data_IF_428414038436
#
_entry.id   IF_428414038436
#
_cell.length_a   1.000
_cell.length_b   1.000
_cell.length_c   1.000
_cell.angle_alpha   90.00
_cell.angle_beta   90.00
_cell.angle_gamma   90.00
#
_symmetry.space_group_name_H-M   'P 1'
#
loop_
_entity.id
_entity.type
_entity.pdbx_description
1 polymer ?
#
# COMPACT_ATOMS: atom_id res chain seq x y z
N UNK A 1 50.27 -4.80 48.87
CA UNK A 1 49.39 -4.68 47.79
C UNK A 1 49.38 -3.28 47.40
N UNK A 2 48.60 -2.35 48.97
CA UNK A 2 48.55 -1.01 49.29
C UNK A 2 49.93 -0.22 49.17
N UNK A 3 50.74 -0.52 49.44
CA UNK A 3 51.95 0.02 49.68
C UNK A 3 52.57 0.65 48.20
N UNK A 4 52.63 -1.18 47.72
CA UNK A 4 53.11 -0.98 46.11
C UNK A 4 52.56 0.51 45.47
N UNK A 5 51.00 0.91 45.67
CA UNK A 5 50.23 1.89 45.14
C UNK A 5 51.07 3.10 45.56
N UNK A 6 51.02 3.19 47.09
CA UNK A 6 51.56 4.58 47.51
C UNK A 6 53.28 4.85 46.87
N UNK A 7 53.97 4.16 47.16
CA UNK A 7 55.51 4.44 46.53
C UNK A 7 55.11 4.66 44.94
N UNK A 8 53.95 4.64 44.34
CA UNK A 8 54.15 4.79 42.73
C UNK A 8 53.31 6.10 42.40
N UNK A 9 53.17 6.93 43.79
CA UNK A 9 52.41 8.00 43.76
C UNK A 9 52.56 9.04 44.10
N UNK A 10 54.23 8.78 45.40
CA UNK A 10 54.86 9.83 46.08
C UNK A 10 55.79 10.70 44.97
N UNK A 11 54.73 11.58 44.55
CA UNK A 11 55.42 12.18 43.52
C UNK A 11 54.45 13.22 42.48
N UNK A 12 53.62 13.36 42.56
CA UNK A 12 52.61 13.41 41.60
C UNK A 12 52.09 15.37 43.11
N UNK A 13 52.94 16.03 42.39
CA UNK A 13 52.79 17.45 43.88
C UNK A 13 51.39 18.07 43.58
N UNK A 14 51.24 18.62 44.61
CA UNK A 14 51.06 19.63 45.07
C UNK A 14 50.21 20.54 43.60
N UNK A 15 49.06 20.11 43.25
CA UNK A 15 48.05 20.92 42.13
C UNK A 15 47.00 21.39 43.13
N UNK A 16 46.66 22.16 43.78
CA UNK A 16 45.38 22.91 43.52
C UNK A 16 44.71 22.41 44.52
N UNK A 17 43.42 22.75 45.29
CA UNK A 17 42.64 22.22 45.75
C UNK A 17 41.45 22.73 45.46
N UNK A 18 40.99 21.93 43.23
CA UNK A 18 39.96 22.41 43.03
C UNK A 18 39.02 21.43 43.55
N UNK A 19 38.12 21.82 44.19
CA UNK A 19 37.00 21.37 44.78
C UNK A 19 37.42 19.90 45.34
N UNK A 20 37.93 19.99 46.75
CA UNK A 20 37.51 18.12 47.64
C UNK A 20 36.24 17.58 47.71
N UNK A 21 35.03 17.97 47.54
CA UNK A 21 34.23 17.53 47.12
C UNK A 21 33.69 16.82 46.15
N UNK A 22 34.05 17.33 44.78
CA UNK A 22 34.20 16.94 43.62
C UNK A 22 35.62 15.65 43.10
N UNK A 23 36.58 15.74 43.82
CA UNK A 23 37.73 14.73 44.03
C UNK A 23 37.26 13.88 44.87
N UNK A 24 36.58 14.19 46.07
CA UNK A 24 35.68 13.39 46.92
C UNK A 24 35.02 12.23 46.13
N UNK A 25 33.83 12.64 45.35
CA UNK A 25 32.70 12.35 44.78
C UNK A 25 33.25 11.65 43.82
N UNK A 26 34.41 12.20 42.73
CA UNK A 26 34.95 11.06 41.81
C UNK A 26 35.82 9.51 42.47
N UNK A 27 36.20 10.00 43.77
CA UNK A 27 37.03 9.21 44.09
C UNK A 27 35.66 7.76 44.38
N UNK A 28 34.91 8.50 45.10
CA UNK A 28 33.59 7.02 45.54
C UNK A 28 33.19 6.95 44.17
N UNK A 29 32.46 7.52 43.17
CA UNK A 29 32.46 6.82 42.13
C UNK A 29 33.41 5.87 41.72
N UNK A 30 34.53 6.26 41.64
CA UNK A 30 35.86 5.34 40.62
C UNK A 30 35.74 4.08 42.02
N UNK A 31 35.64 4.09 43.21
CA UNK A 31 35.47 2.89 44.12
C UNK A 31 34.09 2.15 43.58
N UNK A 32 32.96 2.75 43.31
CA UNK A 32 31.74 2.47 43.13
C UNK A 32 31.60 1.50 41.74
N UNK A 33 32.74 2.14 40.76
CA UNK A 33 32.73 1.44 39.21
C UNK A 33 33.40 -0.13 39.62
N UNK A 34 34.74 -0.28 40.12
CA UNK A 34 35.32 -1.32 40.56
C UNK A 34 34.68 -2.55 41.76
N UNK A 35 33.16 -1.65 42.24
CA UNK A 35 32.94 -2.68 43.46
C UNK A 35 32.63 -4.09 42.64
N UNK A 36 33.01 -5.51 43.43
CA UNK A 36 32.70 -6.30 42.84
C UNK A 36 31.28 -6.70 43.28
N UNK A 37 30.19 -6.28 42.08
CA UNK A 37 28.77 -6.36 42.11
C UNK A 37 29.13 -8.19 42.56
N UNK A 38 27.86 -8.63 43.16
CA UNK A 38 27.23 -9.38 43.63
C UNK A 38 26.26 -10.56 42.20
N UNK A 39 26.55 -12.01 42.19
CA UNK A 39 26.50 -12.41 41.24
C UNK A 39 24.85 -11.86 40.32
N UNK A 40 24.96 -11.82 39.40
CA UNK A 40 23.85 -11.64 38.66
C UNK A 40 22.59 -12.31 38.93
N UNK A 41 21.62 -11.32 39.44
CA UNK A 41 20.18 -11.97 39.47
C UNK A 41 19.52 -12.93 38.75
N UNK A 42 19.23 -14.40 38.93
CA UNK A 42 18.28 -14.34 37.87
C UNK A 42 17.27 -13.68 37.38
N UNK A 43 17.26 -13.56 35.82
CA UNK A 43 16.09 -13.15 34.61
C UNK A 43 14.43 -13.97 35.18
N UNK A 44 13.87 -12.69 35.53
CA UNK A 44 12.30 -12.89 35.12
C UNK A 44 11.84 -14.12 34.02
N UNK A 45 11.26 -14.96 34.49
CA UNK A 45 11.58 -16.12 33.04
C UNK A 45 10.08 -15.64 31.87
N UNK A 46 9.94 -14.44 32.37
CA UNK A 46 8.77 -14.14 31.54
C UNK A 46 9.50 -12.64 30.72
N UNK A 47 10.96 -12.59 30.88
CA UNK A 47 11.77 -11.44 30.58
C UNK A 47 12.14 -12.07 28.95
N UNK A 48 12.27 -11.10 28.03
CA UNK A 48 12.86 -11.29 26.49
C UNK A 48 13.98 -10.45 26.69
N UNK A 49 14.99 -10.90 26.44
CA UNK A 49 16.54 -10.34 26.63
C UNK A 49 16.85 -10.60 25.01
N UNK A 50 17.35 -9.30 24.20
CA UNK A 50 17.75 -9.84 22.64
C UNK A 50 19.19 -10.90 22.69
N UNK A 51 19.42 -11.89 22.07
CA UNK A 51 20.49 -12.47 22.08
C UNK A 51 21.52 -11.72 21.34
N UNK A 52 23.10 -12.01 21.68
CA UNK A 52 24.13 -11.48 20.89
C UNK A 52 24.03 -11.98 19.68
N UNK A 53 24.30 -11.15 18.77
CA UNK A 53 24.59 -11.43 16.81
C UNK A 53 23.64 -12.44 16.68
N UNK A 54 23.64 -13.70 15.94
CA UNK A 54 22.90 -14.65 15.24
C UNK A 54 22.11 -15.40 15.91
N UNK A 55 22.52 -15.19 17.06
CA UNK A 55 21.76 -16.05 18.55
C UNK A 55 20.33 -15.34 18.79
N UNK A 56 20.57 -14.09 18.60
CA UNK A 56 19.03 -13.52 18.78
C UNK A 56 18.07 -14.05 17.70
N UNK A 57 18.16 -14.79 16.48
CA UNK A 57 17.19 -15.04 15.76
C UNK A 57 16.75 -16.83 16.30
N UNK A 58 17.21 -17.40 16.77
CA UNK A 58 17.69 -18.87 17.01
C UNK A 58 16.61 -18.78 18.13
N UNK A 59 16.83 -17.73 19.35
CA UNK A 59 16.24 -17.59 20.79
C UNK A 59 14.56 -16.88 20.24
N UNK A 60 14.87 -16.47 19.46
CA UNK A 60 13.21 -15.50 18.94
C UNK A 60 12.57 -16.36 18.53
N UNK A 61 12.47 -17.97 17.51
CA UNK A 61 12.35 -19.00 16.85
C UNK A 61 11.55 -19.66 17.34
N UNK A 62 12.80 -19.77 19.23
CA UNK A 62 12.37 -20.71 20.00
C UNK A 62 11.43 -20.28 20.90
N UNK A 63 11.63 -18.89 21.21
CA UNK A 63 10.42 -18.31 21.94
C UNK A 63 9.58 -17.90 21.37
N UNK A 64 9.24 -18.20 19.97
CA UNK A 64 8.03 -18.33 19.36
C UNK A 64 6.91 -19.46 19.27
N UNK A 65 7.74 -20.56 19.83
CA UNK A 65 7.17 -22.09 20.07
C UNK A 65 7.08 -22.25 21.75
N UNK A 66 7.05 -21.52 22.52
CA UNK A 66 7.02 -21.71 24.06
C UNK A 66 5.68 -21.47 24.25
N UNK A 67 5.08 -22.23 25.33
CA UNK A 67 3.81 -22.80 25.88
C UNK A 67 3.54 -21.24 26.74
N UNK A 68 4.49 -20.52 26.91
CA UNK A 68 3.91 -19.51 27.38
C UNK A 68 3.84 -17.90 26.79
N UNK A 69 2.52 -17.90 26.16
CA UNK A 69 1.64 -17.13 25.78
C UNK A 69 2.57 -15.38 25.73
N UNK A 70 3.20 -15.02 27.11
CA UNK A 70 3.51 -13.75 27.14
C UNK A 70 4.95 -13.31 26.30
N UNK A 71 5.57 -14.62 26.31
CA UNK A 71 7.00 -15.09 25.99
C UNK A 71 7.19 -15.18 24.13
N UNK A 72 5.66 -15.61 23.77
CA UNK A 72 5.37 -15.37 22.48
C UNK A 72 4.93 -13.83 21.54
N UNK A 73 4.42 -13.19 22.49
CA UNK A 73 4.26 -12.36 22.42
C UNK A 73 5.17 -11.03 22.24
N UNK A 74 6.10 -11.08 23.22
CA UNK A 74 6.97 -10.55 23.47
C UNK A 74 8.02 -10.68 22.19
N UNK A 75 8.21 -12.12 22.14
CA UNK A 75 9.20 -12.75 20.75
C UNK A 75 8.81 -11.95 19.58
N UNK A 76 7.32 -12.30 19.09
CA UNK A 76 6.67 -11.85 17.89
C UNK A 76 7.10 -9.92 17.75
N UNK A 77 6.50 -9.45 18.58
CA UNK A 77 6.92 -7.94 18.96
C UNK A 77 8.53 -7.85 18.91
N UNK A 78 9.18 -8.40 19.34
CA UNK A 78 10.26 -7.94 19.39
C UNK A 78 11.59 -8.23 17.53
N UNK A 79 10.73 -9.41 17.08
CA UNK A 79 11.16 -9.90 15.92
C UNK A 79 10.28 -8.71 14.67
N UNK A 80 9.26 -7.97 15.08
CA UNK A 80 8.73 -7.07 14.50
C UNK A 80 9.67 -5.63 14.28
N UNK A 81 9.97 -5.34 15.29
CA UNK A 81 10.85 -4.28 15.14
C UNK A 81 12.19 -4.66 15.04
N UNK A 82 12.78 -5.59 14.52
CA UNK A 82 14.04 -6.14 13.33
C UNK A 82 13.52 -5.73 12.25
N UNK A 83 11.97 -6.12 11.93
CA UNK A 83 11.94 -6.15 10.67
C UNK A 83 11.50 -4.87 10.55
N UNK A 84 10.95 -4.05 11.25
CA UNK A 84 11.11 -2.50 10.66
C UNK A 84 11.90 -1.29 10.75
N UNK A 85 13.39 -2.21 11.48
CA UNK A 85 14.52 -1.56 11.71
C UNK A 85 15.27 -1.69 10.20
N UNK A 86 14.85 -2.88 9.76
CA UNK A 86 15.91 -3.87 8.61
C UNK A 86 15.47 -4.54 8.00
N UNK A 87 15.57 -4.68 6.35
CA UNK A 87 15.15 -5.61 5.22
C UNK A 87 16.12 -6.81 5.88
N UNK A 88 17.11 -6.60 5.92
CA UNK A 88 18.82 -7.40 6.27
C UNK A 88 18.32 -8.48 7.55
N UNK A 89 17.73 -8.45 8.33
CA UNK A 89 17.46 -8.51 9.73
C UNK A 89 16.13 -10.03 9.41
N UNK A 90 15.27 -9.70 8.08
CA UNK A 90 14.66 -10.43 7.51
C UNK A 90 14.91 -11.97 6.75
N UNK A 91 16.23 -11.55 6.08
CA UNK A 91 16.57 -12.58 5.91
C UNK A 91 17.42 -13.24 6.71
N UNK A 92 18.44 -12.80 7.80
CA UNK A 92 19.25 -12.90 8.46
C UNK A 92 18.03 -14.50 9.34
N UNK A 93 16.96 -13.46 9.69
CA UNK A 93 16.32 -14.30 10.51
C UNK A 93 15.81 -15.30 10.20
N UNK A 94 15.45 -16.07 8.77
CA UNK A 94 15.20 -16.65 7.71
C UNK A 94 16.44 -17.70 7.98
N UNK A 95 17.37 -17.17 7.27
CA UNK A 95 18.42 -17.64 7.27
C UNK A 95 19.20 -18.78 8.60
N UNK A 96 19.16 -18.22 9.68
CA UNK A 96 19.81 -18.61 10.59
C UNK A 96 18.64 -19.39 11.59
N UNK A 97 17.83 -19.01 10.99
CA UNK A 97 16.38 -20.57 11.76
C UNK A 97 15.95 -21.37 10.92
N UNK A 98 17.63 -22.07 9.75
CA UNK A 98 16.59 -22.73 8.66
C UNK A 98 15.31 -22.94 7.97
N UNK A 99 15.09 -21.90 7.55
CA UNK A 99 13.60 -21.40 7.02
C UNK A 99 12.34 -21.60 8.43
N UNK A 100 12.57 -22.01 9.54
CA UNK A 100 11.15 -22.33 10.34
C UNK A 100 10.42 -21.04 10.76
N UNK A 101 11.00 -19.99 10.55
CA UNK A 101 10.52 -18.83 11.41
C UNK A 101 9.09 -18.42 10.67
N UNK A 102 8.91 -18.31 9.77
CA UNK A 102 7.95 -18.00 8.73
C UNK A 102 6.56 -18.76 9.07
N UNK A 103 6.86 -20.31 8.97
CA UNK A 103 5.94 -21.40 8.69
C UNK A 103 5.98 -21.46 10.72
N UNK A 104 6.20 -21.18 11.70
CA UNK A 104 5.85 -21.23 13.28
C UNK A 104 5.07 -19.71 13.20
N UNK A 105 5.63 -18.67 12.21
CA UNK A 105 4.59 -17.50 12.63
C UNK A 105 3.20 -17.62 11.71
N UNK A 106 3.36 -18.49 10.71
CA UNK A 106 1.76 -18.87 10.11
C UNK A 106 1.42 -19.95 10.77
N UNK A 107 1.34 -20.36 12.09
CA UNK A 107 1.09 -21.23 12.82
C UNK A 107 0.17 -20.85 14.08
N UNK A 108 1.28 -19.61 14.29
CA UNK A 108 0.62 -19.05 15.63
C UNK A 108 -0.47 -17.52 15.04
N UNK A 109 -0.95 -17.81 13.57
CA UNK A 109 -2.18 -17.20 13.34
C UNK A 109 -3.54 -18.17 14.39
N UNK A 110 -3.43 -19.07 14.10
CA UNK A 110 -4.51 -20.16 15.00
C UNK A 110 -4.78 -19.72 16.22
N UNK A 111 -4.05 -19.08 16.66
CA UNK A 111 -4.15 -18.87 18.32
C UNK A 111 -4.37 -17.21 18.29
N UNK A 112 -5.69 -16.41 19.18
CA UNK A 112 -6.34 -15.93 18.90
C UNK A 112 -5.27 -14.80 19.90
N UNK A 113 -4.73 -14.78 20.71
CA UNK A 113 -3.66 -14.13 21.46
C UNK A 113 -2.63 -13.54 20.88
N UNK A 114 -2.13 -14.08 20.03
CA UNK A 114 -0.71 -13.71 19.21
C UNK A 114 -1.26 -12.99 17.48
N UNK A 115 -2.32 -13.29 17.51
CA UNK A 115 -3.18 -13.16 15.56
C UNK A 115 -2.12 -12.07 14.86
N UNK A 116 -2.87 -10.86 16.02
CA UNK A 116 -2.35 -9.38 15.74
C UNK A 116 -0.71 -9.05 15.60
N UNK A 117 -0.21 -9.13 16.49
CA UNK A 117 1.21 -9.17 16.61
C UNK A 117 1.90 -9.94 15.54
N UNK A 118 1.66 -11.14 15.25
CA UNK A 118 1.99 -11.91 14.05
C UNK A 118 1.66 -11.36 12.57
N UNK A 119 0.08 -11.25 12.91
CA UNK A 119 0.02 -10.52 11.30
C UNK A 119 0.67 -9.47 10.72
N UNK A 120 0.80 -8.72 11.61
CA UNK A 120 1.83 -7.33 11.76
C UNK A 120 3.04 -7.88 11.24
N UNK A 121 4.05 -8.59 12.06
CA UNK A 121 5.39 -9.05 11.83
C UNK A 121 5.47 -9.46 10.04
N UNK A 122 4.35 -10.26 10.24
CA UNK A 122 4.39 -11.25 8.21
C UNK A 122 3.90 -10.09 7.51
N UNK A 123 3.32 -8.73 7.63
CA UNK A 123 3.18 -7.58 7.02
C UNK A 123 4.29 -6.88 6.69
N UNK A 124 6.29 -7.51 7.44
CA UNK A 124 6.65 -6.77 7.57
C UNK A 124 7.62 -7.59 6.42
N UNK A 125 7.44 -9.02 6.34
CA UNK A 125 8.24 -10.01 5.88
C UNK A 125 8.47 -9.74 4.52
N UNK A 126 7.30 -9.60 4.02
CA UNK A 126 7.08 -9.74 2.60
C UNK A 126 7.83 -8.96 2.10
N UNK A 127 8.81 -7.26 2.72
CA UNK A 127 9.37 -6.86 1.92
C UNK A 127 10.95 -7.68 1.49
N UNK A 128 11.83 -8.99 2.16
CA UNK A 128 12.17 -10.00 1.39
C UNK A 128 11.81 -10.84 0.20
N UNK A 129 11.88 -10.70 -0.58
CA UNK A 129 11.68 -11.74 -1.48
C UNK A 129 11.81 -13.45 -1.22
N UNK A 130 12.96 -13.85 -0.48
CA UNK A 130 12.73 -15.23 0.49
C UNK A 130 11.60 -15.63 1.20
N UNK A 131 11.52 -14.34 1.98
CA UNK A 131 10.29 -14.12 3.04
C UNK A 131 8.76 -14.33 2.39
N UNK A 132 8.74 -13.97 1.11
CA UNK A 132 7.59 -13.85 0.31
C UNK A 132 7.56 -15.17 -0.62
N UNK A 133 8.28 -16.03 -0.44
CA UNK A 133 8.59 -17.46 -1.03
C UNK A 133 8.04 -18.12 -0.23
N UNK A 134 8.39 -18.46 1.29
CA UNK A 134 7.80 -19.06 2.33
C UNK A 134 6.73 -18.79 2.95
N UNK A 135 5.47 -17.60 2.62
CA UNK A 135 4.48 -17.32 2.93
C UNK A 135 3.40 -18.07 1.99
N UNK A 136 3.90 -18.41 0.66
CA UNK A 136 3.22 -18.71 -0.22
C UNK A 136 2.20 -20.06 0.13
N UNK A 137 3.11 -21.33 0.25
CA UNK A 137 2.65 -22.30 0.68
C UNK A 137 1.42 -22.25 1.57
N UNK A 138 1.57 -21.47 2.56
CA UNK A 138 0.32 -21.22 3.36
C UNK A 138 -0.48 -20.25 3.69
N UNK A 139 -1.03 -19.84 1.90
CA UNK A 139 -1.94 -18.52 1.60
C UNK A 139 -3.82 -19.37 1.57
N UNK A 140 -3.30 -20.65 1.00
CA UNK A 140 -4.74 -21.27 1.28
C UNK A 140 -4.91 -21.48 2.97
N UNK A 141 -4.56 -21.56 3.68
CA UNK A 141 -5.10 -22.15 4.60
C UNK A 141 -5.54 -20.87 5.57
N UNK A 142 -4.60 -19.46 5.02
CA UNK A 142 -5.11 -18.07 5.55
C UNK A 142 -6.33 -17.62 4.83
N UNK A 143 -6.63 -18.05 3.32
CA UNK A 143 -7.76 -17.64 2.67
C UNK A 143 -8.93 -18.65 3.60
N UNK A 144 -8.60 -20.20 3.67
CA UNK A 144 -10.06 -20.58 4.16
C UNK A 144 -10.21 -20.34 5.51
N UNK A 145 -9.14 -19.65 6.77
CA UNK A 145 -9.19 -19.19 7.79
C UNK A 145 -10.22 -17.91 7.72
N UNK A 146 -9.78 -16.80 7.15
CA UNK A 146 -10.64 -15.59 6.70
C UNK A 146 -12.04 -15.71 6.30
N UNK A 147 -12.17 -16.79 5.06
CA UNK A 147 -13.31 -16.80 4.70
C UNK A 147 -14.51 -17.80 5.50
N UNK A 148 -14.01 -18.17 6.63
CA UNK A 148 -14.77 -18.55 7.58
C UNK A 148 -15.48 -17.80 8.71
N UNK A 149 -14.12 -16.53 8.91
CA UNK A 149 -14.64 -15.82 10.19
C UNK A 149 -14.64 -14.45 9.77
N UNK A 150 -14.23 -14.16 8.78
CA UNK A 150 -14.49 -12.78 8.12
C UNK A 150 -15.41 -11.60 8.76
N UNK A 151 -16.58 -12.16 8.74
CA UNK A 151 -18.02 -11.12 9.42
C UNK A 151 -17.59 -11.38 11.31
N UNK A 152 -16.84 -11.87 12.48
CA UNK A 152 -16.68 -12.24 13.33
C UNK A 152 -15.76 -11.62 13.82
N UNK A 153 -14.79 -11.73 13.20
CA UNK A 153 -13.26 -11.51 12.99
C UNK A 153 -13.09 -10.03 13.58
N UNK A 154 -11.91 -9.52 14.46
CA UNK A 154 -11.69 -8.37 14.31
C UNK A 154 -10.84 -7.34 12.74
N UNK A 155 -11.55 -6.15 12.78
CA UNK A 155 -11.36 -5.63 11.42
C UNK A 155 -10.05 -5.46 10.84
N UNK A 156 -9.04 -5.20 12.10
CA UNK A 156 -7.93 -5.16 12.29
C UNK A 156 -7.26 -6.14 11.96
N UNK A 157 -7.56 -7.38 12.46
CA UNK A 157 -7.18 -8.72 11.85
C UNK A 157 -7.58 -8.79 10.16
N UNK A 158 -8.54 -8.73 10.24
CA UNK A 158 -8.88 -8.54 7.86
C UNK A 158 -7.92 -7.57 7.31
N UNK A 159 -8.22 -6.14 8.12
CA UNK A 159 -7.29 -5.50 7.34
C UNK A 159 -5.62 -5.84 7.25
N UNK A 160 -5.09 -6.53 8.12
CA UNK A 160 -3.38 -6.64 8.20
C UNK A 160 -3.72 -8.56 7.53
N UNK A 161 -4.58 -9.24 7.16
CA UNK A 161 -4.83 -10.15 6.29
C UNK A 161 -4.97 -9.69 4.71
N UNK A 162 -5.54 -8.67 5.10
CA UNK A 162 -5.60 -8.34 3.33
C UNK A 162 -4.07 -7.45 2.70
N UNK A 163 -3.66 -6.88 3.80
CA UNK A 163 -2.45 -5.93 3.65
C UNK A 163 -1.25 -7.06 3.28
N UNK A 164 -1.36 -8.47 3.92
CA UNK A 164 -0.36 -9.72 3.87
C UNK A 164 -0.68 -9.77 2.12
N UNK A 165 -1.67 -10.64 1.85
CA UNK A 165 -2.34 -10.59 0.59
C UNK A 165 -1.53 -10.12 -1.14
N UNK A 166 -2.32 -8.77 0.04
CA UNK A 166 -1.78 -7.15 -1.07
C UNK A 166 -0.01 -7.32 -1.15
N UNK A 167 0.86 -7.49 -0.22
CA UNK A 167 2.50 -7.47 -0.15
C UNK A 167 2.69 -8.89 -0.43
N UNK A 168 2.22 -10.24 -0.53
CA UNK A 168 2.55 -11.74 -1.61
C UNK A 168 2.18 -11.22 -2.84
N UNK A 169 1.09 -10.98 -3.15
CA UNK A 169 0.86 -10.71 -4.61
C UNK A 169 1.16 -9.53 -5.61
N UNK A 170 2.53 -8.90 -4.45
CA UNK A 170 3.16 -7.52 -5.27
C UNK A 170 3.75 -8.12 -6.69
N UNK A 171 4.40 -9.39 -6.79
CA UNK A 171 4.64 -9.96 -8.35
C UNK A 171 3.80 -10.71 -9.04
N UNK A 172 3.96 -10.66 -10.27
CA UNK A 172 3.38 -11.13 -10.86
C UNK A 172 3.17 -12.68 -10.61
N UNK A 173 4.69 -13.28 -10.55
CA UNK A 173 4.72 -14.71 -10.35
C UNK A 173 3.93 -15.56 -9.50
N UNK A 174 4.35 -14.82 -7.84
CA UNK A 174 3.73 -14.89 -6.44
C UNK A 174 2.15 -15.11 -7.05
N UNK A 175 1.37 -13.76 -7.62
CA UNK A 175 0.20 -13.62 -7.55
C UNK A 175 -0.67 -14.29 -8.65
N UNK A 176 0.13 -15.07 -9.67
CA UNK A 176 -0.49 -16.09 -10.07
C UNK A 176 -0.48 -17.41 -9.33
N UNK A 177 0.79 -18.08 -8.72
CA UNK A 177 0.44 -18.81 -7.81
C UNK A 177 -0.85 -18.57 -6.77
N UNK A 178 -1.24 -17.83 -5.69
CA UNK A 178 -2.36 -17.67 -4.89
C UNK A 178 -3.62 -17.26 -5.85
N UNK A 179 -3.59 -16.65 -6.47
CA UNK A 179 -5.11 -16.78 -7.94
C UNK A 179 -5.41 -17.89 -8.18
N UNK A 180 -4.45 -19.34 -8.90
CA UNK A 180 -4.85 -20.22 -9.65
C UNK A 180 -6.06 -20.90 -9.08
N UNK A 181 -6.80 -20.79 -7.79
CA UNK A 181 -7.75 -21.32 -6.85
C UNK A 181 -8.92 -20.33 -7.45
N UNK A 182 -9.09 -19.07 -8.08
CA UNK A 182 -10.01 -18.54 -7.76
C UNK A 182 -10.47 -17.93 -6.28
N UNK A 183 -10.01 -18.04 -5.32
CA UNK A 183 -10.58 -17.79 -4.07
C UNK A 183 -10.44 -16.60 -3.46
N UNK A 184 -9.05 -15.91 -3.31
CA UNK A 184 -8.72 -14.59 -3.17
C UNK A 184 -9.78 -13.50 -3.30
N UNK A 185 -9.73 -13.13 -4.73
CA UNK A 185 -10.42 -12.41 -5.64
C UNK A 185 -11.70 -12.60 -5.08
N UNK A 186 -12.22 -13.46 -4.96
CA UNK A 186 -14.25 -14.06 -4.44
C UNK A 186 -13.99 -13.12 -2.57
N UNK A 187 -12.90 -13.76 -1.62
CA UNK A 187 -12.73 -13.33 -0.33
C UNK A 187 -12.63 -12.02 -0.47
N UNK A 188 -11.84 -11.46 -1.06
CA UNK A 188 -11.45 -9.95 -1.08
C UNK A 188 -12.55 -8.90 -1.30
N UNK A 189 -13.81 -9.58 -2.41
CA UNK A 189 -14.35 -8.93 -2.62
C UNK A 189 -15.50 -9.16 -1.74
N UNK A 190 -16.11 -10.23 -1.21
CA UNK A 190 -16.78 -10.63 0.45
C UNK A 190 -16.39 -9.68 1.50
N UNK A 191 -15.50 -9.58 1.68
CA UNK A 191 -14.25 -8.44 2.57
C UNK A 191 -14.81 -7.42 2.26
N UNK A 192 -14.76 -6.68 1.25
CA UNK A 192 -15.11 -5.63 0.95
C UNK A 192 -16.68 -5.06 1.04
N UNK A 193 -17.74 -5.81 0.91
CA UNK A 193 -18.72 -5.66 0.18
C UNK A 193 -19.27 -6.13 2.29
N UNK A 194 -18.87 -6.55 3.13
CA UNK A 194 -18.78 -6.64 3.97
C UNK A 194 -19.05 -5.47 5.22
N UNK A 195 -17.69 -4.76 4.82
CA UNK A 195 -17.27 -3.71 4.97
C UNK A 195 -17.57 -2.23 4.90
N UNK A 196 -17.98 -2.52 3.55
CA UNK A 196 -19.55 -1.41 3.26
C UNK A 196 -21.02 -1.31 4.21
N UNK A 197 -21.20 -1.96 4.18
CA UNK A 197 -22.52 -2.31 4.53
C UNK A 197 -22.71 -2.22 6.07
N UNK A 198 -21.84 -2.51 6.84
CA UNK A 198 -22.46 -2.35 8.15
C UNK A 198 -21.07 -0.94 8.82
N UNK A 199 -20.01 -0.96 8.52
CA UNK A 199 -19.02 0.58 9.27
C UNK A 199 -17.63 -0.02 8.54
N UNK A 200 -17.74 1.14 7.53
CA UNK A 200 -16.85 1.30 6.35
C UNK A 200 -15.35 1.81 7.41
N UNK A 201 -14.68 0.35 7.17
CA UNK A 201 -13.47 0.89 7.31
C UNK A 201 -12.48 1.24 6.11
N UNK A 202 -11.88 2.43 6.09
CA UNK A 202 -11.05 2.95 5.00
C UNK A 202 -9.90 2.25 4.55
N UNK A 203 -9.10 1.82 5.93
CA UNK A 203 -7.91 0.90 5.89
C UNK A 203 -8.36 -0.81 4.91
N UNK A 204 -9.24 -0.98 5.16
CA UNK A 204 -9.56 -2.30 4.68
C UNK A 204 -9.89 -2.25 3.59
N UNK A 205 -11.08 -0.66 3.22
CA UNK A 205 -11.21 -0.88 1.67
C UNK A 205 -9.95 -0.47 1.21
N UNK A 206 -8.99 0.44 1.16
CA UNK A 206 -8.12 0.71 0.24
C UNK A 206 -7.24 -0.56 0.15
N UNK A 207 -7.07 -1.61 0.94
CA UNK A 207 -6.20 -2.64 0.93
C UNK A 207 -6.87 -3.29 0.28
N UNK A 208 -7.84 -3.95 0.22
CA UNK A 208 -8.60 -4.92 -0.59
C UNK A 208 -8.80 -4.32 -2.31
N UNK A 209 -9.39 -2.66 -2.39
CA UNK A 209 -9.15 -2.47 -3.63
C UNK A 209 -7.60 -2.58 -4.05
N UNK A 210 -6.94 -2.10 -3.36
CA UNK A 210 -4.76 -2.17 -4.28
C UNK A 210 -4.66 -3.82 -4.71
N UNK A 211 -5.47 -4.80 -3.37
CA UNK A 211 -5.79 -6.10 -3.32
C UNK A 211 -5.88 -7.05 -4.83
N UNK A 212 -7.25 -6.27 -5.22
CA UNK A 212 -7.88 -6.69 -6.45
C UNK A 212 -7.28 -6.02 -7.54
N UNK A 213 -6.56 -4.97 -7.31
CA UNK A 213 -5.36 -3.85 -8.34
C UNK A 213 -4.27 -4.48 -8.77
N UNK A 214 -4.03 -5.67 -7.92
CA UNK A 214 -2.70 -6.36 -8.28
C UNK A 214 -3.36 -8.23 -8.75
N UNK A 215 -4.36 -8.25 -7.74
CA UNK A 215 -4.70 -9.54 -8.84
C UNK A 215 -5.09 -9.17 -10.28
N UNK A 216 -5.50 -8.41 -10.41
CA UNK A 216 -5.90 -7.83 -11.90
C UNK A 216 -4.16 -8.00 -12.92
N UNK A 217 -3.60 -8.36 -12.50
CA UNK A 217 -2.28 -8.54 -13.35
C UNK A 217 -2.25 -10.01 -14.09
N UNK A 218 -2.97 -10.71 -13.52
CA UNK A 218 -3.16 -12.19 -13.91
C UNK A 218 -4.67 -12.14 -14.41
N UNK A 219 -4.56 -11.98 -16.16
CA UNK A 219 -5.80 -12.08 -16.85
C UNK A 219 -6.74 -13.03 -16.33
N UNK A 220 -7.09 -13.92 -15.98
CA UNK A 220 -8.08 -14.48 -15.32
C UNK A 220 -8.84 -14.61 -14.42
N UNK A 221 -8.74 -13.03 -13.61
CA UNK A 221 -9.34 -12.72 -12.41
C UNK A 221 -10.00 -11.58 -12.75
N UNK A 222 -10.25 -11.23 -14.06
CA UNK A 222 -11.46 -10.10 -14.39
C UNK A 222 -12.03 -10.65 -14.62
N UNK A 223 -12.14 -12.23 -15.23
CA UNK A 223 -13.07 -12.90 -15.43
C UNK A 223 -14.40 -13.38 -13.75
N UNK A 224 -13.52 -13.72 -12.98
CA UNK A 224 -14.07 -14.01 -11.60
C UNK A 224 -14.39 -12.51 -11.12
N UNK A 225 -14.35 -11.29 -11.31
CA UNK A 225 -14.85 -10.09 -10.72
C UNK A 225 -15.95 -9.21 -10.82
N UNK A 226 -16.14 -10.08 -12.91
CA UNK A 226 -16.75 -9.52 -13.58
C UNK A 226 -18.24 -10.17 -13.52
N UNK A 227 -17.99 -11.68 -13.33
CA UNK A 227 -19.12 -12.48 -12.65
C UNK A 227 -20.10 -12.22 -11.98
N UNK A 228 -21.54 -12.63 -12.42
CA UNK A 228 -22.86 -11.62 -11.59
C UNK A 228 -22.56 -9.76 -11.84
N UNK A 229 -22.05 -8.87 -12.29
CA UNK A 229 -21.82 -7.71 -12.06
C UNK A 229 -21.61 -7.28 -10.48
N UNK A 230 -20.94 -8.06 -9.69
CA UNK A 230 -21.03 -7.92 -8.15
C UNK A 230 -19.90 -6.77 -7.95
N UNK A 231 -19.03 -6.67 -8.86
CA UNK A 231 -17.26 -5.69 -7.99
C UNK A 231 -18.40 -4.55 -8.92
N UNK A 232 -18.69 -4.60 -10.04
CA UNK A 232 -19.95 -2.99 -9.79
C UNK A 232 -20.81 -2.17 -9.49
N UNK A 233 -21.48 -3.14 -8.91
CA UNK A 233 -22.76 -3.04 -7.58
C UNK A 233 -21.58 -2.71 -6.61
N UNK A 234 -20.75 -3.03 -5.96
CA UNK A 234 -20.26 -2.64 -4.78
C UNK A 234 -19.11 -1.16 -4.92
N UNK A 235 -18.90 -0.84 -6.10
CA UNK A 235 -18.27 0.35 -6.70
C UNK A 235 -19.67 1.34 -6.49
N UNK A 236 -21.00 1.01 -6.92
CA UNK A 236 -21.97 2.02 -7.36
C UNK A 236 -22.53 2.48 -5.38
N UNK A 237 -22.46 1.19 -4.83
CA UNK A 237 -22.54 1.56 -3.16
C UNK A 237 -21.53 2.30 -2.60
N UNK A 238 -20.54 2.23 -3.19
CA UNK A 238 -19.52 3.13 -2.47
C UNK A 238 -19.49 4.39 -2.87
N UNK A 239 -19.78 4.88 -4.04
CA UNK A 239 -20.31 5.99 -4.50
C UNK A 239 -21.38 6.71 -4.01
N UNK A 240 -22.30 6.05 -3.64
CA UNK A 240 -23.62 6.46 -2.97
C UNK A 240 -23.43 6.82 -1.35
N UNK A 241 -22.72 5.74 -0.93
CA UNK A 241 -22.61 6.16 0.56
C UNK A 241 -21.64 6.79 1.33
N UNK A 242 -20.64 6.96 0.24
CA UNK A 242 -19.04 7.42 0.91
C UNK A 242 -18.04 8.44 -0.31
N UNK A 243 -18.84 9.21 -0.88
CA UNK A 243 -18.20 10.55 -2.04
C UNK A 243 -17.56 10.69 -1.71
N UNK A 244 -17.19 11.25 -0.33
CA UNK A 244 -15.61 12.19 0.14
C UNK A 244 -14.87 11.44 0.35
N UNK A 245 -14.22 9.96 0.83
CA UNK A 245 -13.13 9.24 1.41
C UNK A 245 -12.32 9.39 0.33
N UNK A 246 -11.24 10.58 -0.09
CA UNK A 246 -10.42 10.80 -1.21
C UNK A 246 -9.57 9.34 -1.49
N UNK A 247 -9.20 9.28 -0.01
CA UNK A 247 -8.07 7.85 0.03
C UNK A 247 -8.51 6.22 -0.71
N UNK A 248 -10.04 6.14 -0.51
CA UNK A 248 -10.79 5.05 -0.87
C UNK A 248 -11.04 5.25 -2.23
N UNK A 249 -11.60 6.62 -2.49
CA UNK A 249 -11.77 6.87 -3.92
C UNK A 249 -10.21 6.79 -5.01
N UNK A 250 -9.39 7.36 -4.75
CA UNK A 250 -7.98 6.87 -4.95
C UNK A 250 -8.24 5.43 -6.03
N UNK A 251 -7.82 4.76 -4.67
CA UNK A 251 -7.99 2.99 -5.13
C UNK A 251 -9.34 2.39 -5.91
N UNK A 252 -10.36 2.96 -5.66
CA UNK A 252 -11.69 3.05 -6.49
C UNK A 252 -11.46 2.90 -8.00
N UNK A 253 -10.44 4.59 -8.05
CA UNK A 253 -10.71 5.13 -9.61
C UNK A 253 -9.31 4.26 -10.36
N UNK A 254 -7.99 3.62 -9.46
CA UNK A 254 -7.38 2.80 -9.66
C UNK A 254 -7.89 1.63 -10.46
N UNK A 255 -8.81 1.10 -9.49
CA UNK A 255 -9.59 0.11 -10.21
C UNK A 255 -10.49 -0.23 -11.06
N UNK A 256 -11.20 1.31 -11.19
CA UNK A 256 -12.22 1.11 -12.47
C UNK A 256 -11.09 0.93 -13.46
N UNK A 257 -10.06 2.06 -13.46
CA UNK A 257 -9.04 2.25 -14.44
C UNK A 257 -8.81 0.78 -15.22
N UNK A 258 -7.92 0.02 -14.08
CA UNK A 258 -7.66 -1.31 -14.55
C UNK A 258 -8.98 -2.52 -15.13
N UNK A 259 -9.74 -1.94 -14.50
CA UNK A 259 -11.13 -2.78 -15.40
C UNK A 259 -11.01 -2.43 -16.39
N UNK A 260 -11.22 -1.56 -16.69
CA UNK A 260 -11.30 -0.87 -18.12
C UNK A 260 -10.79 -1.32 -19.64
N UNK A 261 -9.19 -2.23 -18.55
CA UNK A 261 -8.06 -3.04 -19.89
C UNK A 261 -9.23 -4.06 -20.57
N UNK A 262 -10.25 -4.45 -19.75
CA UNK A 262 -10.70 -5.91 -19.97
C UNK A 262 -12.13 -5.43 -21.22
N UNK A 263 -12.61 -5.77 -21.94
CA UNK A 263 -13.88 -5.73 -23.09
C UNK A 263 -15.17 -5.71 -22.02
N UNK A 264 -15.09 -6.89 -21.04
CA UNK A 264 -16.00 -6.56 -19.99
C UNK A 264 -16.48 -5.38 -19.14
N UNK A 265 -15.12 -5.53 -18.30
CA UNK A 265 -14.89 -4.59 -17.50
C UNK A 265 -15.18 -2.74 -18.35
N UNK A 266 -14.92 -2.54 -19.45
CA UNK A 266 -14.88 -1.66 -20.44
C UNK A 266 -16.49 -1.12 -20.52
N UNK A 267 -17.11 -2.16 -21.29
CA UNK A 267 -18.56 -2.08 -21.51
C UNK A 267 -19.23 -1.44 -20.25
N UNK A 268 -19.28 -2.01 -19.16
CA UNK A 268 -19.69 -1.52 -17.47
C UNK A 268 -19.03 -0.48 -17.05
N UNK A 269 -18.26 -0.27 -17.02
CA UNK A 269 -17.36 0.79 -16.27
C UNK A 269 -17.99 2.56 -17.09
N UNK A 270 -19.02 2.17 -17.85
CA UNK A 270 -19.02 3.80 -18.52
C UNK A 270 -20.32 4.50 -17.47
N UNK A 271 -20.68 3.18 -16.80
CA UNK A 271 -21.89 4.22 -15.38
C UNK A 271 -21.56 4.67 -15.08
N UNK A 272 -19.87 4.53 -14.55
CA UNK A 272 -19.48 5.62 -13.36
C UNK A 272 -19.20 7.02 -13.75
N UNK A 273 -19.16 7.24 -15.06
CA UNK A 273 -19.19 8.22 -15.60
C UNK A 273 -19.48 9.62 -14.50
N UNK A 274 -20.91 9.51 -14.67
CA UNK A 274 -21.31 10.58 -13.86
C UNK A 274 -20.96 10.36 -12.20
N UNK A 275 -20.39 9.43 -11.37
CA UNK A 275 -19.61 9.23 -10.05
C UNK A 275 -18.38 10.20 -10.17
N UNK A 276 -17.18 10.46 -11.28
CA UNK A 276 -16.11 10.13 -11.46
C UNK A 276 -15.98 11.91 -11.92
N UNK A 277 -17.16 12.64 -12.86
CA UNK A 277 -17.09 13.55 -13.08
C UNK A 277 -17.15 14.94 -12.05
N UNK A 278 -17.63 14.69 -10.65
CA UNK A 278 -17.46 15.55 -9.76
C UNK A 278 -16.37 16.17 -9.22
N UNK A 279 -14.98 14.76 -9.46
CA UNK A 279 -13.40 14.67 -8.97
C UNK A 279 -13.04 15.15 -9.54
N UNK A 280 -13.09 16.02 -11.07
CA UNK A 280 -11.97 16.63 -11.72
C UNK A 280 -12.01 18.03 -11.73
N UNK A 281 -12.74 18.21 -10.33
CA UNK A 281 -12.32 19.95 -10.07
C UNK A 281 -11.71 19.67 -8.68
N UNK A 282 -10.93 18.54 -8.13
CA UNK A 282 -10.91 18.29 -6.64
C UNK A 282 -9.13 18.83 -7.14
N UNK A 283 -8.87 19.64 -5.66
CA UNK A 283 -7.56 20.08 -5.15
C UNK A 283 -6.53 18.86 -4.57
N UNK A 284 -7.01 17.64 -4.60
CA UNK A 284 -6.11 16.71 -4.51
C UNK A 284 -5.76 15.97 -6.02
N UNK A 285 -4.48 16.47 -6.65
CA UNK A 285 -3.95 15.75 -7.38
C UNK A 285 -3.65 14.76 -7.58
N UNK A 286 -3.49 13.59 -6.52
CA UNK A 286 -3.71 12.00 -6.66
C UNK A 286 -4.75 11.19 -6.82
N UNK A 287 -6.08 12.04 -6.20
CA UNK A 287 -7.56 11.87 -6.75
C UNK A 287 -7.91 12.79 -8.29
N UNK A 288 -7.33 13.84 -8.97
CA UNK A 288 -7.72 14.32 -9.88
C UNK A 288 -6.74 13.55 -11.26
N UNK A 289 -5.60 13.11 -10.46
CA UNK A 289 -5.22 12.26 -11.74
C UNK A 289 -5.34 10.60 -12.16
N UNK A 290 -5.97 10.02 -10.66
CA UNK A 290 -6.63 8.77 -10.75
C UNK A 290 -8.29 8.55 -11.43
N UNK A 291 -8.89 9.88 -11.25
CA UNK A 291 -10.42 10.43 -12.02
C UNK A 291 -9.82 10.88 -13.62
N UNK A 292 -8.83 10.97 -13.59
CA UNK A 292 -8.62 11.86 -15.63
C UNK A 292 -8.11 10.06 -15.95
N UNK A 293 -7.29 9.31 -15.18
CA UNK A 293 -6.98 7.91 -15.37
C UNK A 293 -8.31 7.47 -15.60
N UNK A 294 -8.64 6.70 -15.02
CA UNK A 294 -9.74 6.13 -15.14
C UNK A 294 -10.94 6.29 -16.11
N UNK A 295 -11.10 7.75 -16.50
CA UNK A 295 -11.61 8.32 -17.78
C UNK A 295 -11.29 7.97 -19.00
N UNK A 296 -9.87 8.20 -19.15
CA UNK A 296 -8.76 8.14 -20.34
C UNK A 296 -9.45 6.70 -20.80
N UNK A 297 -9.71 5.51 -19.85
CA UNK A 297 -9.67 3.82 -20.25
C UNK A 297 -10.75 3.65 -20.69
N UNK A 298 -12.17 4.39 -20.04
CA UNK A 298 -13.45 4.51 -19.79
C UNK A 298 -14.11 5.00 -21.33
N UNK A 299 -13.39 5.94 -21.46
CA UNK A 299 -13.63 6.72 -23.06
C UNK A 299 -13.52 6.44 -24.13
N UNK A 300 -12.44 5.05 -24.50
CA UNK A 300 -12.33 4.10 -25.32
C UNK A 300 -13.93 3.46 -26.07
N UNK A 301 -14.47 3.40 -24.96
CA UNK A 301 -15.70 2.42 -25.30
C UNK A 301 -16.50 3.58 -26.19
N UNK A 302 -17.52 3.04 -26.99
CA UNK A 302 -18.51 3.77 -27.96
C UNK A 302 -19.20 4.00 -26.99
N UNK A 303 -20.04 3.13 -26.43
CA UNK A 303 -20.62 3.50 -25.26
C UNK A 303 -20.93 4.75 -24.20
N UNK A 304 -19.79 4.82 -24.02
CA UNK A 304 -18.91 5.62 -23.07
C UNK A 304 -19.03 7.29 -23.64
N UNK A 305 -18.98 7.20 -25.40
CA UNK A 305 -18.08 8.14 -26.28
C UNK A 305 -19.85 8.88 -26.14
N UNK A 306 -21.06 7.88 -26.84
CA UNK A 306 -22.50 8.28 -26.93
C UNK A 306 -23.14 8.72 -25.55
N UNK A 307 -22.75 8.21 -23.98
CA UNK A 307 -22.82 8.49 -23.52
C UNK A 307 -22.79 9.99 -23.07
N UNK A 308 -21.48 10.47 -23.46
CA UNK A 308 -21.23 11.78 -23.23
C UNK A 308 -21.15 12.82 -23.94
N UNK A 309 -21.18 12.26 -24.96
CA UNK A 309 -21.16 13.57 -26.54
C UNK A 309 -22.47 13.43 -27.30
N UNK A 310 -23.35 12.64 -27.18
CA UNK A 310 -24.50 12.72 -28.20
C UNK A 310 -25.54 13.63 -28.14
N UNK A 311 -26.26 13.94 -28.87
CA UNK A 311 -26.79 15.55 -28.45
C UNK A 311 -27.75 15.80 -27.46
N UNK A 312 -28.57 14.62 -26.92
CA UNK A 312 -29.83 14.67 -26.04
C UNK A 312 -28.90 14.24 -24.44
N UNK A 313 -27.41 14.30 -24.01
CA UNK A 313 -26.47 13.91 -23.35
C UNK A 313 -27.05 15.03 -21.99
N UNK A 314 -27.34 14.86 -21.38
CA UNK A 314 -27.71 16.08 -20.41
C UNK A 314 -26.38 16.63 -19.53
N UNK A 315 -24.91 15.46 -19.68
CA UNK A 315 -23.61 15.43 -19.01
C UNK A 315 -22.86 16.25 -20.11
N UNK A 316 -22.85 16.29 -21.13
CA UNK A 316 -21.95 16.51 -22.17
C UNK A 316 -21.73 18.20 -21.93
N UNK A 317 -22.49 19.20 -21.78
CA UNK A 317 -22.11 20.39 -21.50
C UNK A 317 -20.99 20.86 -20.01
N UNK A 318 -21.22 19.91 -19.06
CA UNK A 318 -20.91 20.18 -18.01
C UNK A 318 -19.33 19.27 -17.88
N UNK A 319 -18.92 17.95 -18.82
CA UNK A 319 -17.85 17.21 -18.97
C UNK A 319 -16.68 18.08 -19.83
N UNK A 320 -17.30 18.49 -20.77
CA UNK A 320 -16.65 19.45 -21.87
C UNK A 320 -16.06 20.34 -20.70
N UNK A 321 -16.73 21.40 -19.82
CA UNK A 321 -16.22 22.10 -19.30
C UNK A 321 -15.17 22.03 -17.84
N UNK A 322 -15.04 20.93 -17.55
CA UNK A 322 -14.48 20.01 -16.32
C UNK A 322 -13.19 19.86 -17.34
N UNK A 323 -13.02 19.35 -18.31
CA UNK A 323 -11.90 18.88 -19.72
C UNK A 323 -11.34 20.61 -19.54
N UNK A 324 -11.96 20.93 -19.88
CA UNK A 324 -11.34 22.24 -20.06
C UNK A 324 -10.67 23.35 -19.40
N UNK A 325 -11.19 22.85 -17.86
CA UNK A 325 -10.97 23.38 -16.66
C UNK A 325 -9.58 22.66 -16.33
N UNK A 326 -8.98 21.26 -16.77
CA UNK A 326 -8.14 20.66 -16.58
C UNK A 326 -7.02 21.35 -17.17
N UNK A 327 -7.83 21.18 -18.71
CA UNK A 327 -6.30 21.77 -19.86
C UNK A 327 -6.03 22.79 -19.81
N UNK A 328 -6.63 23.94 -19.03
CA UNK A 328 -6.44 25.05 -18.68
C UNK A 328 -5.29 25.79 -17.21
N UNK A 329 -6.00 24.69 -16.21
CA UNK A 329 -5.03 24.32 -14.94
C UNK A 329 -3.81 23.77 -15.15
N UNK A 330 -3.28 23.20 -16.61
CA UNK A 330 -2.23 22.16 -16.35
C UNK A 330 -0.38 23.32 -16.41
N UNK A 331 -0.71 24.26 -16.87
CA UNK A 331 0.91 25.27 -17.05
C UNK A 331 0.31 25.92 -15.78
N UNK A 332 -0.86 26.31 -14.97
CA UNK A 332 -1.17 27.48 -14.07
C UNK A 332 -1.08 26.69 -12.46
N UNK A 333 -1.82 25.08 -12.61
CA UNK A 333 -2.36 24.90 -11.38
C UNK A 333 -1.57 23.64 -11.36
N UNK A 334 -1.25 22.10 -11.87
CA UNK A 334 -1.08 21.23 -11.85
C UNK A 334 0.16 20.68 -11.99
N UNK A 335 0.77 21.32 -13.24
CA UNK A 335 2.12 20.79 -13.21
C UNK A 335 2.52 19.68 -13.49
N UNK A 336 1.54 18.91 -13.63
CA UNK A 336 1.62 17.08 -13.38
C UNK A 336 1.31 16.60 -15.32
N UNK A 337 2.57 16.75 -15.99
CA UNK A 337 2.44 15.59 -17.32
C UNK A 337 1.30 14.19 -17.78
N UNK A 338 1.18 14.13 -16.86
CA UNK A 338 0.78 12.82 -17.07
C UNK A 338 -1.09 12.78 -16.77
N UNK A 339 -1.52 14.21 -16.00
CA UNK A 339 -2.51 14.63 -15.51
C UNK A 339 -3.23 15.24 -16.76
N UNK A 340 -1.86 15.56 -17.98
CA UNK A 340 -2.53 16.45 -18.87
C UNK A 340 -2.42 15.35 -19.96
N UNK A 341 -1.60 14.45 -20.20
CA UNK A 341 -1.64 13.51 -21.44
C UNK A 341 -2.79 12.51 -20.87
N UNK A 342 -3.54 12.50 -20.04
CA UNK A 342 -4.61 11.79 -20.02
C UNK A 342 -5.56 12.16 -20.48
N UNK A 343 -5.67 13.31 -20.31
CA UNK A 343 -6.94 14.78 -19.99
C UNK A 343 -6.67 14.80 -21.92
N UNK A 344 -5.71 15.04 -22.68
CA UNK A 344 -5.61 15.00 -24.16
C UNK A 344 -6.29 13.54 -24.88
N UNK A 345 -6.15 12.41 -24.04
CA UNK A 345 -6.06 11.06 -24.19
C UNK A 345 -7.95 10.94 -24.20
N UNK A 346 -8.69 11.91 -23.31
CA UNK A 346 -9.92 11.99 -22.92
C UNK A 346 -9.96 12.80 -23.89
N UNK A 347 -9.71 14.02 -24.67
CA UNK A 347 -10.69 14.83 -25.43
C UNK A 347 -9.98 13.84 -27.07
N UNK A 348 -9.20 13.21 -27.24
CA UNK A 348 -9.24 12.49 -28.23
C UNK A 348 -9.99 11.17 -28.72
N UNK A 349 -10.42 10.60 -27.65
CA UNK A 349 -11.31 10.07 -27.47
C UNK A 349 -12.74 10.10 -27.81
N UNK A 350 -13.36 11.04 -27.40
CA UNK A 350 -14.19 11.95 -27.60
C UNK A 350 -14.73 12.48 -29.05
N UNK A 351 -13.44 13.45 -29.25
CA UNK A 351 -13.14 13.49 -31.01
C UNK A 351 -14.01 12.61 -32.06
N UNK A 352 -13.54 11.86 -31.71
CA UNK A 352 -13.87 10.69 -33.11
C UNK A 352 -15.83 10.20 -32.92
N UNK A 353 -16.05 10.82 -31.73
CA UNK A 353 -17.77 11.01 -31.98
C UNK A 353 -18.11 12.24 -32.21
N UNK A 354 -18.04 13.35 -31.57
CA UNK A 354 -18.72 14.74 -31.52
C UNK A 354 -17.43 15.86 -31.78
N UNK A 355 -16.22 15.59 -32.81
CA UNK A 355 -16.12 16.43 -33.31
C UNK A 355 -15.93 18.78 -32.97
N UNK A 356 -16.96 18.75 -33.73
CA UNK A 356 -17.37 20.12 -33.89
C UNK A 356 -17.41 20.88 -32.47
N UNK A 357 -18.00 19.63 -31.11
CA UNK A 357 -17.88 20.26 -29.97
C UNK A 357 -16.73 20.56 -29.47
N UNK A 358 -15.67 20.18 -29.77
CA UNK A 358 -13.95 20.36 -29.38
C UNK A 358 -13.25 21.25 -30.25
N UNK A 359 -13.81 21.77 -31.55
CA UNK A 359 -13.10 22.53 -32.38
C UNK A 359 -12.72 23.71 -31.85
N UNK A 360 -13.22 24.34 -31.17
CA UNK A 360 -12.69 25.95 -30.17
C UNK A 360 -11.39 25.26 -29.22
N UNK A 361 -11.17 24.38 -29.16
CA UNK A 361 -9.65 23.50 -28.07
C UNK A 361 -8.22 23.65 -29.16
N UNK A 362 -8.19 23.32 -30.97
CA UNK A 362 -7.48 23.58 -31.48
C UNK A 362 -6.98 24.77 -31.45
N UNK A 363 -6.59 26.33 -31.52
CA UNK A 363 -5.94 27.55 -30.96
C UNK A 363 -5.12 27.07 -29.72
N UNK A 364 -5.79 26.38 -28.51
CA UNK A 364 -5.00 26.37 -27.36
C UNK A 364 -3.66 25.40 -27.83
N UNK A 365 -4.62 24.27 -28.28
CA UNK A 365 -3.16 22.96 -28.17
C UNK A 365 -2.53 23.75 -29.05
N UNK A 366 -2.49 24.43 -30.44
CA UNK A 366 -1.53 24.99 -31.54
C UNK A 366 -0.45 25.49 -30.51
N UNK A 367 -1.06 26.48 -29.85
CA UNK A 367 -0.11 27.38 -28.82
C UNK A 367 0.71 26.52 -27.75
N UNK A 368 -0.24 25.72 -27.25
CA UNK A 368 0.88 24.82 -26.40
C UNK A 368 1.52 24.04 -26.94
N UNK A 369 1.91 23.57 -28.37
CA UNK A 369 2.52 22.53 -29.37
C UNK A 369 3.71 23.85 -29.36
N UNK A 370 3.75 24.71 -29.95
CA UNK A 370 4.57 25.89 -30.39
C UNK A 370 5.07 25.86 -29.19
N UNK A 371 4.73 26.35 -27.53
CA UNK A 371 5.59 26.69 -26.43
C UNK A 371 6.44 25.06 -25.89
N UNK A 372 5.88 23.92 -26.31
CA UNK A 372 5.65 23.02 -25.23
C UNK A 372 7.58 22.37 -26.02
N UNK A 373 8.82 22.68 -25.09
CA UNK A 373 10.06 22.42 -25.79
C UNK A 373 10.96 21.60 -24.76
N UNK A 374 10.45 20.65 -23.89
CA UNK A 374 11.09 20.01 -22.97
C UNK A 374 10.40 18.32 -23.15
N UNK A 375 9.16 17.78 -22.82
CA UNK A 375 8.65 16.61 -22.34
C UNK A 375 8.30 16.11 -23.92
N UNK A 376 9.02 15.23 -24.57
CA UNK A 376 8.64 14.61 -25.59
C UNK A 376 7.21 14.34 -26.06
N UNK A 377 6.70 13.15 -24.74
CA UNK A 377 5.38 12.73 -24.26
C UNK A 377 4.21 13.47 -24.35
N UNK A 378 4.42 14.71 -24.33
CA UNK A 378 3.14 15.70 -23.87
C UNK A 378 3.30 16.35 -25.11
N UNK A 379 4.43 16.85 -25.97
CA UNK A 379 4.43 16.85 -27.08
C UNK A 379 3.79 15.87 -28.33
N UNK A 380 4.02 14.96 -28.19
CA UNK A 380 3.43 13.44 -29.14
C UNK A 380 1.41 13.19 -28.80
N UNK A 381 1.52 13.68 -27.62
CA UNK A 381 0.25 13.57 -27.30
C UNK A 381 -0.74 14.92 -27.83
N UNK A 382 -0.04 16.12 -27.86
CA UNK A 382 -0.63 17.17 -28.52
C UNK A 382 -0.88 17.14 -29.60
N UNK A 383 0.20 17.00 -30.56
CA UNK A 383 0.18 17.02 -31.70
C UNK A 383 -1.19 15.92 -31.99
N UNK A 384 -0.50 14.20 -32.00
CA UNK A 384 -1.95 13.94 -32.13
C UNK A 384 -3.25 13.88 -31.90
N UNK A 385 -3.26 14.64 -30.48
CA UNK A 385 -5.01 15.53 -30.68
C UNK A 385 -5.06 16.52 -31.47
N UNK A 386 -4.27 17.38 -31.68
CA UNK A 386 -4.94 18.64 -32.94
C UNK A 386 -4.75 17.63 -34.37
N UNK A 387 -3.77 16.72 -34.63
CA UNK A 387 -4.48 15.85 -35.74
C UNK A 387 -5.95 15.35 -35.51
N UNK A 388 -6.50 14.90 -34.44
CA UNK A 388 -7.74 14.11 -34.43
C UNK A 388 -8.67 15.16 -34.90
N UNK A 389 -8.37 16.25 -33.69
CA UNK A 389 -9.76 17.13 -33.67
C UNK A 389 -9.65 17.59 -35.12
N UNK A 390 -8.63 18.33 -36.13
CA UNK A 390 -8.38 18.70 -36.82
C UNK A 390 -8.49 18.16 -38.57
N UNK A 391 -8.74 16.51 -38.02
CA UNK A 391 -9.28 16.15 -39.72
C UNK A 391 -10.85 16.18 -39.89
N UNK A 392 -10.49 16.43 -41.27
CA UNK A 392 -11.43 16.86 -42.30
C UNK A 392 -11.81 15.43 -43.22
N UNK A 393 -12.72 14.75 -42.85
CA UNK A 393 -13.12 13.42 -43.87
C UNK A 393 -12.95 13.67 -45.15
#
# INVERSE_FOLDING_TARGET
MWEVIRKKYDGYGDGVVENQEINFATNNQHIAKFSCKPNPKEQDPNSCTPGYGALLYTKINKLTQSDNEILVIKSVRSLHDLYKADTKNITASILYTEDKLIPNLVDLLKKDFAREDVLRTLCKSYKAKIARDQVIPHVEEIQQFILNNYKTENPTNIYLTLKLFKGVCFEKEPCKIVTDTGVLPVLTMKCLNHFQQKDMNPKVMKNGFKLLNNLLQVPKTHVVLVEEDQIFLLVEDIFEHHPTDEKILISLMEHISKLSFYTDGLTKCGRFIYYIMPHLRSKNQILLLESINALSHITISVEAKCQIMDRESQIKKQFIANLVHVFDGYQKEYQNDYIFINNLKIICNLAEKDRPSLLFLLPKIMDLVVLSTTNESVKEELENTYRIISYKP
#
